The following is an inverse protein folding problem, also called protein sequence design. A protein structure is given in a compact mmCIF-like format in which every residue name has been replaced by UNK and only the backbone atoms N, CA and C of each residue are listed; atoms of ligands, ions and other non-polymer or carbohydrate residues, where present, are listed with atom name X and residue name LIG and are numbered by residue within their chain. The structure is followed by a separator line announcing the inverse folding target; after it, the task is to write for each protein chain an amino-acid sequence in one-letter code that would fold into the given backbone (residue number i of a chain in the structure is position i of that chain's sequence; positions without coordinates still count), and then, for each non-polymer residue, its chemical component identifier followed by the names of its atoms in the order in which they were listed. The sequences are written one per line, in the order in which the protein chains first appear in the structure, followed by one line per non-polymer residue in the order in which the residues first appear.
data_IF_835573290929
#
_entry.id   IF_835573290929
#
_cell.length_a   1.000
_cell.length_b   1.000
_cell.length_c   1.000
_cell.angle_alpha   90.00
_cell.angle_beta   90.00
_cell.angle_gamma   90.00
#
_symmetry.space_group_name_H-M   'P 1'
#
loop_
_entity.id
_entity.type
_entity.pdbx_description
1 polymer ?
#
# COMPACT_ATOMS: atom_id res chain seq x y z
N UNK A 1 12.59 -14.67 7.36
CA UNK A 1 13.78 -14.36 7.20
C UNK A 1 13.91 -14.38 9.00
N UNK A 2 13.22 -13.35 9.38
CA UNK A 2 13.20 -12.56 10.91
C UNK A 2 12.19 -13.53 11.66
N UNK A 3 11.03 -14.26 11.03
CA UNK A 3 10.24 -14.93 12.14
C UNK A 3 9.08 -14.37 12.65
N UNK A 4 8.40 -14.79 13.22
CA UNK A 4 7.37 -14.52 13.83
C UNK A 4 7.88 -13.92 15.53
N UNK A 5 6.72 -12.76 15.51
CA UNK A 5 6.93 -11.81 17.51
C UNK A 5 6.83 -13.10 18.16
N UNK A 6 7.14 -13.05 19.35
CA UNK A 6 6.77 -13.30 20.85
C UNK A 6 5.63 -13.70 20.96
N UNK A 7 4.14 -14.58 21.09
CA UNK A 7 2.96 -14.51 21.21
C UNK A 7 2.33 -14.78 19.90
N UNK A 8 2.63 -14.01 18.81
CA UNK A 8 1.99 -14.37 17.27
C UNK A 8 1.70 -15.93 17.20
N UNK A 9 0.26 -15.92 16.82
CA UNK A 9 -0.95 -14.86 16.40
C UNK A 9 -1.78 -14.77 17.90
N UNK A 10 -1.02 -15.64 18.33
CA UNK A 10 -2.72 -15.66 19.71
C UNK A 10 -2.37 -14.43 20.48
N UNK A 11 -1.47 -13.96 21.03
CA UNK A 11 -1.79 -12.59 21.51
C UNK A 11 -1.78 -11.35 20.75
N UNK A 12 -2.65 -10.47 21.09
CA UNK A 12 -2.90 -9.49 20.11
C UNK A 12 -2.02 -7.99 20.55
N UNK A 13 -1.45 -7.72 19.44
CA UNK A 13 -0.62 -6.47 19.41
C UNK A 13 -1.66 -5.25 19.12
N UNK A 14 -2.38 -4.41 20.16
CA UNK A 14 -3.01 -2.82 19.39
C UNK A 14 -1.82 -2.09 19.11
N UNK A 15 -2.16 -1.08 18.18
CA UNK A 15 -1.51 -0.09 17.61
C UNK A 15 -1.26 0.96 19.28
N UNK A 16 -0.12 1.26 19.34
CA UNK A 16 0.64 1.85 20.35
C UNK A 16 0.23 3.08 20.78
N UNK A 17 -0.22 3.87 19.35
CA UNK A 17 -0.70 5.33 19.64
C UNK A 17 -1.27 5.73 18.43
N UNK A 18 -2.80 5.10 18.42
CA UNK A 18 -3.56 5.85 17.28
C UNK A 18 -3.77 7.32 16.70
N UNK A 19 -3.75 8.17 17.58
CA UNK A 19 -3.43 9.96 17.23
C UNK A 19 -1.82 9.76 15.92
N UNK A 20 -1.32 8.89 16.98
CA UNK A 20 -0.31 9.05 15.66
C UNK A 20 -0.18 8.32 14.82
N UNK A 21 -0.48 7.39 15.10
CA UNK A 21 -0.77 7.01 13.21
C UNK A 21 -1.36 7.63 12.34
N UNK A 22 -2.86 8.37 13.18
CA UNK A 22 -3.73 9.32 12.06
C UNK A 22 -3.07 10.43 11.60
N UNK A 23 -2.16 10.84 12.47
CA UNK A 23 -1.20 12.07 12.31
C UNK A 23 -0.18 11.66 10.68
N UNK A 24 0.38 10.02 10.99
CA UNK A 24 1.22 10.09 10.47
C UNK A 24 0.31 10.14 8.71
N UNK A 25 -0.77 9.07 8.68
CA UNK A 25 -1.75 9.00 8.07
C UNK A 25 -2.01 10.33 7.13
N UNK A 26 -2.12 11.62 7.92
CA UNK A 26 -2.33 12.70 7.19
C UNK A 26 -1.07 13.15 6.53
N UNK A 27 -0.09 12.93 7.40
CA UNK A 27 1.43 13.47 6.62
C UNK A 27 1.64 12.54 5.43
N UNK A 28 1.83 11.16 5.21
CA UNK A 28 1.59 10.17 3.87
C UNK A 28 0.61 11.16 2.87
N UNK A 29 -0.84 11.36 3.58
CA UNK A 29 -1.75 11.63 2.23
C UNK A 29 -1.61 13.00 1.81
N UNK A 30 -0.98 14.06 2.79
CA UNK A 30 -0.55 15.26 2.28
C UNK A 30 1.24 15.14 0.78
N UNK A 31 1.57 14.21 1.83
CA UNK A 31 3.16 14.12 0.80
C UNK A 31 2.95 13.77 -0.57
N UNK A 32 1.70 12.51 -0.52
CA UNK A 32 1.62 12.19 -1.25
C UNK A 32 0.60 12.63 -2.91
N UNK A 33 0.60 13.87 -2.66
CA UNK A 33 0.49 14.90 -3.65
C UNK A 33 1.75 15.16 -4.64
N UNK A 34 2.72 15.59 -3.63
CA UNK A 34 4.05 15.68 -4.48
C UNK A 34 4.74 14.64 -5.23
N UNK A 35 4.43 13.18 -4.34
CA UNK A 35 4.70 11.71 -4.90
C UNK A 35 3.89 11.68 -6.30
N UNK A 36 2.49 12.08 -6.44
CA UNK A 36 1.76 11.59 -7.95
C UNK A 36 2.02 12.86 -8.18
N UNK A 37 1.51 13.98 -8.39
CA UNK A 37 1.66 15.26 -9.27
C UNK A 37 2.82 15.45 -9.67
N UNK A 38 4.08 15.36 -8.82
CA UNK A 38 5.41 15.99 -9.17
C UNK A 38 5.59 14.46 -10.07
N UNK A 39 5.34 13.54 -10.41
CA UNK A 39 5.41 12.49 -11.02
C UNK A 39 5.65 12.89 -12.46
N UNK A 40 4.47 13.89 -12.63
CA UNK A 40 4.40 14.88 -14.41
C UNK A 40 5.79 15.59 -14.48
N UNK A 41 6.74 15.45 -13.57
CA UNK A 41 7.61 16.61 -13.77
C UNK A 41 7.88 18.09 -14.34
N UNK A 42 6.08 18.41 -14.64
CA UNK A 42 5.99 20.03 -14.78
C UNK A 42 4.47 20.50 -14.01
N UNK A 43 4.66 21.79 -14.07
CA UNK A 43 3.42 22.41 -13.37
C UNK A 43 2.13 22.35 -15.00
N UNK A 44 1.00 21.12 -15.13
CA UNK A 44 0.83 21.16 -16.40
C UNK A 44 -0.84 19.98 -15.32
N UNK A 45 -1.55 19.79 -16.92
CA UNK A 45 -2.18 19.17 -16.56
C UNK A 45 -2.57 18.17 -16.44
N UNK A 46 -1.49 17.27 -16.71
CA UNK A 46 -0.96 15.83 -16.22
C UNK A 46 -1.03 15.85 -14.57
N UNK A 47 -0.07 16.97 -13.98
CA UNK A 47 -0.24 17.27 -12.48
C UNK A 47 -1.14 17.62 -11.73
N UNK A 48 -2.37 18.17 -12.34
CA UNK A 48 -3.93 18.29 -11.72
C UNK A 48 -4.76 17.26 -11.55
N UNK A 49 -4.18 16.36 -13.10
CA UNK A 49 -4.93 15.31 -13.12
C UNK A 49 -5.03 14.00 -11.73
N UNK A 50 -2.88 13.60 -12.03
CA UNK A 50 -2.61 12.82 -11.01
C UNK A 50 -2.87 13.42 -9.55
N UNK A 51 -2.93 14.34 -9.09
CA UNK A 51 -3.36 15.50 -7.90
C UNK A 51 -4.88 14.88 -7.33
N UNK A 52 -5.79 15.77 -8.42
CA UNK A 52 -7.32 14.88 -8.14
C UNK A 52 -7.53 13.60 -8.00
N UNK A 53 -6.95 12.54 -8.94
CA UNK A 53 -7.02 11.19 -8.81
C UNK A 53 -6.66 10.42 -7.44
N UNK A 54 -5.28 10.99 -6.68
CA UNK A 54 -4.76 10.79 -5.80
C UNK A 54 -5.42 11.11 -4.79
N UNK A 55 -5.99 12.15 -4.63
CA UNK A 55 -7.15 12.88 -3.56
C UNK A 55 -8.49 11.62 -3.65
N UNK A 56 -9.30 11.57 -4.71
CA UNK A 56 -10.36 11.18 -4.93
C UNK A 56 -10.16 9.37 -4.88
N UNK A 57 -9.04 9.17 -4.83
CA UNK A 57 -9.08 7.25 -4.90
C UNK A 57 -8.28 7.34 -3.16
N UNK A 58 -7.75 8.21 -2.52
CA UNK A 58 -7.30 8.28 -1.29
C UNK A 58 -9.07 8.03 -0.26
N UNK A 59 -9.76 9.30 -0.81
CA UNK A 59 -10.96 9.24 -0.10
C UNK A 59 -12.01 8.03 0.25
N UNK A 60 -12.10 6.91 -1.73
CA UNK A 60 -13.09 6.57 -1.74
C UNK A 60 -12.35 5.09 -1.02
N UNK A 61 -10.96 4.82 -0.83
CA UNK A 61 -10.57 3.73 -0.32
C UNK A 61 -10.58 3.53 1.36
N UNK A 62 -10.71 4.90 1.72
CA UNK A 62 -10.90 5.11 3.37
C UNK A 62 -12.45 4.60 3.50
N UNK A 63 -13.32 4.65 2.31
CA UNK A 63 -14.55 4.72 3.01
C UNK A 63 -15.21 3.38 2.32
N UNK A 64 -14.43 2.52 1.23
CA UNK A 64 -14.16 1.18 0.88
C UNK A 64 -13.30 0.21 1.82
N UNK A 65 -12.62 0.27 2.67
CA UNK A 65 -12.40 0.32 3.95
C UNK A 65 -13.64 -0.01 5.03
N UNK A 66 -13.83 1.64 5.51
CA UNK A 66 -14.71 1.13 6.25
C UNK A 66 -15.87 0.81 6.57
N UNK A 67 -16.26 0.96 4.80
CA UNK A 67 -17.40 -0.39 4.60
C UNK A 67 -17.50 -1.57 4.57
N UNK A 68 -16.49 -2.31 4.51
CA UNK A 68 -16.30 -3.35 4.41
C UNK A 68 -16.13 -4.32 5.86
N UNK A 69 -15.13 -3.28 6.41
CA UNK A 69 -15.01 -3.53 8.10
C UNK A 69 -16.06 -3.41 9.01
N UNK A 70 -16.61 -2.80 8.43
CA UNK A 70 -18.43 -2.27 9.01
C UNK A 70 -18.99 -3.56 9.00
N UNK A 71 -19.20 -4.20 8.01
CA UNK A 71 -19.62 -5.24 7.19
C UNK A 71 -19.66 -6.39 7.76
N UNK A 72 -18.41 -6.61 7.95
CA UNK A 72 -17.61 -7.79 8.79
C UNK A 72 -17.39 -7.91 9.96
N UNK A 73 -16.91 -6.88 10.39
CA UNK A 73 -16.52 -7.03 11.96
C UNK A 73 -17.50 -5.81 12.52
N UNK A 74 -18.33 -5.28 12.19
CA UNK A 74 -19.36 -4.52 13.19
C UNK A 74 -19.09 -3.61 13.34
N UNK A 75 -18.03 -3.00 13.40
CA UNK A 75 -17.90 -1.21 13.08
C UNK A 75 -16.89 -0.46 12.30
N UNK A 76 -17.09 -0.05 11.78
CA UNK A 76 -15.41 0.77 11.11
C UNK A 76 -14.87 1.63 12.31
N UNK A 77 -13.38 1.22 11.87
CA UNK A 77 -12.15 1.67 13.04
C UNK A 77 -11.39 2.79 12.36
N UNK A 78 -10.60 3.59 13.04
CA UNK A 78 -10.12 4.53 12.33
C UNK A 78 -8.71 4.28 12.00
N UNK A 79 -8.30 3.17 12.83
CA UNK A 79 -7.31 2.44 12.04
C UNK A 79 -7.26 1.56 10.68
N UNK A 80 -9.08 1.26 10.46
CA UNK A 80 -9.23 0.88 9.37
C UNK A 80 -9.50 1.74 7.87
N UNK A 81 -9.55 2.87 8.37
CA UNK A 81 -9.99 4.43 7.84
C UNK A 81 -8.36 4.64 7.00
N UNK A 82 -7.37 4.96 7.91
CA UNK A 82 -6.32 5.02 7.39
C UNK A 82 -5.75 3.94 7.02
N UNK A 83 -5.65 2.64 7.29
CA UNK A 83 -5.34 1.80 5.45
C UNK A 83 -6.00 1.42 4.96
N UNK A 84 -7.11 1.60 4.95
CA UNK A 84 -7.92 2.06 3.62
C UNK A 84 -7.07 3.20 2.65
N UNK A 85 -6.80 4.67 3.33
CA UNK A 85 -6.44 5.71 2.07
C UNK A 85 -5.08 5.43 1.67
N UNK A 86 -4.03 4.70 2.74
CA UNK A 86 -2.49 3.98 2.24
C UNK A 86 -2.81 3.09 1.36
N UNK A 87 -4.01 2.38 1.34
CA UNK A 87 -3.90 0.92 0.16
C UNK A 87 -4.45 1.76 -0.88
N UNK A 88 -5.62 2.82 -1.22
CA UNK A 88 -6.22 3.35 -1.99
C UNK A 88 -4.80 4.44 -2.82
N UNK A 89 -3.99 4.98 -1.64
CA UNK A 89 -2.68 6.11 -2.14
C UNK A 89 -1.87 4.87 -3.06
N UNK A 90 -1.78 3.88 -2.77
CA UNK A 90 -0.20 2.81 -3.50
C UNK A 90 -1.47 2.45 -4.68
N UNK A 91 -2.68 1.85 -4.62
CA UNK A 91 -3.08 1.82 -5.86
C UNK A 91 -3.40 2.38 -7.00
N UNK A 92 -3.38 3.71 -6.81
CA UNK A 92 -3.91 4.76 -7.67
C UNK A 92 -2.38 5.62 -8.15
N UNK A 93 -1.33 5.10 -7.52
CA UNK A 93 0.39 5.86 -7.79
C UNK A 93 0.98 4.98 -9.14
N UNK A 94 0.59 3.97 -9.51
CA UNK A 94 0.84 3.68 -11.23
C UNK A 94 -0.05 4.16 -11.92
N UNK A 95 -1.37 4.53 -11.48
CA UNK A 95 -2.37 5.11 -12.92
C UNK A 95 -2.84 6.68 -12.63
N UNK A 96 -2.09 7.34 -11.50
CA UNK A 96 -2.75 8.15 -11.37
C UNK A 96 -2.79 9.68 -11.97
N UNK A 97 -1.72 10.10 -13.15
CA UNK A 97 -1.75 10.52 -14.76
C UNK A 97 -1.99 9.82 -15.95
N UNK A 98 -2.86 8.72 -15.41
CA UNK A 98 -3.10 7.95 -17.23
C UNK A 98 -4.24 7.41 -16.97
N UNK A 99 -5.59 7.84 -15.89
CA UNK A 99 -6.80 7.19 -15.95
C UNK A 99 -7.93 8.54 -16.03
N UNK A 100 -8.90 8.86 -16.46
CA UNK A 100 -9.81 9.97 -16.62
C UNK A 100 -10.89 9.37 -15.44
N UNK A 101 -11.93 10.71 -15.87
CA UNK A 101 -13.18 10.34 -15.00
C UNK A 101 -13.10 10.03 -13.76
N UNK A 102 -14.35 9.03 -13.18
CA UNK A 102 -14.49 8.85 -11.99
C UNK A 102 -13.52 7.28 -11.46
N UNK A 103 -12.64 6.81 -12.63
CA UNK A 103 -12.06 5.53 -12.63
C UNK A 103 -11.30 6.02 -11.11
N UNK A 104 -10.70 6.60 -10.64
CA UNK A 104 -10.14 6.57 -9.35
C UNK A 104 -10.65 6.19 -7.96
N UNK A 105 -12.14 6.75 -8.15
CA UNK A 105 -12.67 5.90 -7.39
C UNK A 105 -13.04 4.55 -7.59
N UNK A 106 -13.17 3.75 -8.41
CA UNK A 106 -12.97 2.31 -8.22
C UNK A 106 -11.62 1.60 -7.97
N UNK A 107 -10.21 2.38 -8.24
CA UNK A 107 -8.91 1.86 -7.87
C UNK A 107 -8.95 2.40 -6.45
N UNK A 108 -9.35 3.28 -5.64
CA UNK A 108 -9.68 3.71 -4.08
C UNK A 108 -10.94 2.50 -3.70
N UNK A 109 -12.04 2.28 -4.30
CA UNK A 109 -12.83 1.12 -3.11
C UNK A 109 -12.29 -0.10 -3.47
N UNK A 110 -11.83 -0.63 -4.50
CA UNK A 110 -11.35 -1.97 -4.77
C UNK A 110 -10.02 -2.19 -4.16
N UNK A 111 -9.21 -1.33 -3.86
CA UNK A 111 -8.19 -1.06 -2.89
C UNK A 111 -7.90 -1.74 -1.54
N UNK A 112 -9.11 -0.62 -1.58
CA UNK A 112 -9.45 -0.59 0.36
C UNK A 112 -10.32 -2.21 0.82
N UNK A 113 -11.05 -1.70 -0.25
CA UNK A 113 -11.94 -3.45 0.13
C UNK A 113 -11.05 -4.71 0.10
N UNK A 114 -10.24 -4.68 -1.16
CA UNK A 114 -9.05 -6.06 -1.45
C UNK A 114 -8.33 -6.15 -0.18
N UNK A 115 -7.61 -4.98 -0.21
CA UNK A 115 -6.44 -5.22 1.24
C UNK A 115 -6.92 -5.51 2.52
N UNK A 116 -8.18 -5.13 2.76
CA UNK A 116 -8.72 -5.67 4.05
C UNK A 116 -8.74 -7.14 3.93
N UNK A 117 -9.21 -7.47 3.09
CA UNK A 117 -8.99 -8.95 2.57
C UNK A 117 -7.67 -9.40 2.44
N UNK A 118 -6.62 -9.25 1.96
CA UNK A 118 -5.07 -9.42 1.89
C UNK A 118 -4.80 -9.41 3.43
N UNK A 119 -4.97 -8.53 4.05
CA UNK A 119 -4.08 -8.37 5.57
C UNK A 119 -4.39 -9.69 6.11
N UNK A 120 -6.02 -9.91 6.17
CA UNK A 120 -6.21 -11.70 6.57
C UNK A 120 -5.74 -12.64 6.11
N UNK A 121 -4.94 -12.91 4.96
CA UNK A 121 -4.31 -14.47 4.50
C UNK A 121 -3.16 -14.44 5.46
N UNK A 122 -2.20 -13.44 6.11
CA UNK A 122 -1.31 -13.35 7.13
C UNK A 122 -1.57 -14.61 8.15
N UNK A 123 -2.45 -14.64 8.69
CA UNK A 123 -3.02 -15.71 9.61
C UNK A 123 -3.35 -16.99 8.91
N UNK A 124 -3.88 -17.33 7.82
CA UNK A 124 -4.29 -18.34 7.24
C UNK A 124 -2.74 -19.05 6.50
N UNK A 125 -1.58 -18.14 5.97
CA UNK A 125 -0.66 -18.50 5.69
C UNK A 125 0.38 -18.41 5.97
N UNK A 126 0.21 -18.13 7.56
CA UNK A 126 1.25 -18.70 9.06
C UNK A 126 2.15 -17.93 8.79
N UNK A 127 2.40 -16.54 8.56
CA UNK A 127 3.51 -15.45 8.56
C UNK A 127 3.21 -13.83 9.17
N UNK A 128 4.21 -13.73 9.74
CA UNK A 128 3.76 -12.37 11.17
C UNK A 128 4.38 -11.22 10.01
N UNK A 129 3.19 -10.53 9.10
CA UNK A 129 3.79 -9.36 8.55
C UNK A 129 3.16 -8.23 9.75
N UNK A 130 4.40 -7.56 10.45
CA UNK A 130 4.01 -7.22 11.76
C UNK A 130 3.18 -5.36 11.66
N UNK A 131 2.59 -4.63 10.84
CA UNK A 131 2.44 -3.29 10.33
C UNK A 131 1.63 -3.65 8.78
N UNK A 132 1.22 -5.22 7.93
CA UNK A 132 0.52 -5.63 7.25
C UNK A 132 1.26 -4.70 5.64
N UNK A 133 2.40 -4.61 5.30
CA UNK A 133 3.12 -4.02 4.60
C UNK A 133 3.09 -4.77 3.31
N UNK A 134 2.98 -6.07 3.58
CA UNK A 134 2.69 -7.24 2.30
C UNK A 134 0.96 -6.99 1.95
N UNK A 135 0.34 -6.57 2.84
CA UNK A 135 -1.39 -6.57 2.55
C UNK A 135 -1.72 -5.19 1.75
N UNK A 136 -1.06 -4.21 2.49
CA UNK A 136 -1.66 -3.04 2.19
C UNK A 136 -0.78 -2.39 0.82
N UNK A 137 0.73 -2.73 0.96
CA UNK A 137 1.47 -1.62 -0.03
C UNK A 137 1.81 -3.12 -0.93
N UNK A 138 2.21 -4.28 -0.57
CA UNK A 138 1.90 -5.09 -2.10
C UNK A 138 1.03 -5.63 -2.82
N UNK A 139 -0.12 -5.91 -1.62
CA UNK A 139 -1.69 -5.76 -2.59
C UNK A 139 -1.71 -4.70 -3.34
N UNK A 140 -1.93 -3.63 -2.88
CA UNK A 140 -2.21 -2.20 -3.29
C UNK A 140 -1.84 -2.05 -4.56
N UNK A 141 -0.28 -2.31 -4.73
CA UNK A 141 0.42 -2.00 -5.78
C UNK A 141 -0.09 -3.26 -7.05
N UNK A 142 -0.14 -4.15 -6.80
CA UNK A 142 -0.92 -5.70 -7.52
C UNK A 142 -2.64 -5.38 -7.95
N UNK A 143 -3.21 -4.38 -7.06
CA UNK A 143 -4.71 -4.11 -7.34
C UNK A 143 -4.31 -2.81 -8.20
N UNK A 144 -3.83 -2.08 -8.10
CA UNK A 144 -3.13 -0.93 -8.92
C UNK A 144 -2.77 -1.08 -10.49
N UNK A 145 -2.02 -2.21 -10.63
CA UNK A 145 -1.24 -2.31 -11.66
C UNK A 145 -2.36 -2.97 -12.85
N UNK A 146 -3.02 -4.08 -12.39
CA UNK A 146 -3.82 -4.76 -12.42
C UNK A 146 -5.27 -3.89 -13.22
N UNK A 147 -5.45 -2.95 -12.29
CA UNK A 147 -6.29 -1.65 -12.89
C UNK A 147 -6.20 -0.73 -13.53
N UNK A 148 -4.47 -0.32 -13.76
CA UNK A 148 -3.94 0.38 -14.59
C UNK A 148 -4.02 -0.21 -16.12
N UNK A 149 -3.59 -1.33 -15.98
CA UNK A 149 -4.03 -1.94 -17.59
C UNK A 149 -5.43 -2.31 -17.88
N UNK A 150 -6.39 -2.37 -17.35
CA UNK A 150 -7.62 -2.04 -17.67
C UNK A 150 -8.81 -0.36 -18.00
N UNK A 151 -8.10 0.20 -17.17
CA UNK A 151 -8.57 1.74 -17.25
C UNK A 151 -7.68 3.20 -17.78
N UNK A 152 -6.15 2.39 -18.18
CA UNK A 152 -5.33 3.46 -18.97
C UNK A 152 -6.54 4.20 -20.03
N UNK A 153 -6.71 5.43 -20.26
CA UNK A 153 -7.07 6.57 -20.98
C UNK A 153 -6.99 7.24 -22.05
N UNK A 154 -5.89 7.09 -22.78
CA UNK A 154 -5.28 8.07 -23.41
C UNK A 154 -5.93 9.13 -23.94
N UNK A 155 -7.37 8.85 -24.40
CA UNK A 155 -8.08 9.63 -24.85
C UNK A 155 -8.63 10.95 -24.50
N UNK A 156 -8.93 10.41 -23.03
CA UNK A 156 -9.48 10.91 -21.89
C UNK A 156 -8.36 12.37 -21.28
N UNK A 157 -6.63 11.72 -21.06
CA UNK A 157 -5.74 12.05 -20.84
C UNK A 157 -4.96 12.99 -21.82
N UNK A 158 -4.58 12.45 -22.68
CA UNK A 158 -3.33 12.79 -23.87
C UNK A 158 -4.16 12.99 -25.21
N UNK A 159 -4.81 14.07 -25.58
CA UNK A 159 -5.48 13.87 -27.05
C UNK A 159 -4.11 13.99 -28.29
N UNK A 160 -3.22 13.79 -27.95
CA UNK A 160 -2.57 13.15 -28.98
C UNK A 160 -1.87 11.72 -29.38
N UNK A 161 -2.01 11.65 -30.52
CA UNK A 161 -1.88 10.51 -31.18
C UNK A 161 -0.45 9.71 -30.68
N UNK A 162 -0.05 8.92 -30.13
CA UNK A 162 1.05 8.16 -29.65
C UNK A 162 1.39 8.34 -28.31
N UNK A 163 0.37 8.89 -27.20
CA UNK A 163 0.62 9.03 -26.11
C UNK A 163 0.91 7.61 -24.87
N UNK A 164 0.16 7.55 -24.34
CA UNK A 164 0.28 6.06 -23.73
C UNK A 164 -0.79 4.83 -24.32
N UNK A 165 -0.22 3.94 -23.87
CA UNK A 165 -1.24 2.61 -24.52
C UNK A 165 -2.24 2.29 -23.75
N UNK A 166 -3.35 2.55 -24.29
CA UNK A 166 -4.77 2.25 -23.74
C UNK A 166 -5.06 1.04 -22.82
N UNK A 167 -5.69 1.15 -21.70
CA UNK A 167 -6.15 -0.06 -21.05
C UNK A 167 -7.30 -0.57 -21.85
N UNK A 168 -7.73 -2.08 -21.48
CA UNK A 168 -8.58 -3.15 -21.94
C UNK A 168 -10.19 -2.48 -22.31
N UNK A 169 -10.29 -1.62 -20.73
CA UNK A 169 -11.96 -1.27 -21.46
C UNK A 169 -11.59 -0.02 -22.20
N UNK A 170 -10.83 0.68 -22.66
CA UNK A 170 -10.76 1.32 -23.87
C UNK A 170 -10.18 0.88 -25.17
N UNK A 171 -9.81 -0.09 -25.34
CA UNK A 171 -9.95 -1.04 -27.06
C UNK A 171 -8.59 -1.41 -26.85
N UNK A 172 -7.50 -1.08 -25.98
CA UNK A 172 -6.37 -1.54 -26.27
C UNK A 172 -6.14 -2.89 -25.33
N UNK A 173 -5.17 -3.18 -24.93
CA UNK A 173 -4.87 -5.02 -23.96
C UNK A 173 -3.26 -5.17 -23.93
N UNK A 174 -2.51 -4.42 -25.08
CA UNK A 174 -1.01 -5.01 -25.46
C UNK A 174 -0.01 -4.55 -23.25
N UNK A 175 -1.24 -3.39 -22.85
CA UNK A 175 -0.37 -2.26 -21.71
C UNK A 175 -0.99 -3.89 -20.43
N UNK A 176 -2.27 -4.46 -20.81
CA UNK A 176 -2.82 -5.33 -19.77
C UNK A 176 -1.68 -6.81 -19.11
N UNK A 177 -1.14 -7.22 -20.27
CA UNK A 177 0.34 -7.61 -20.61
C UNK A 177 1.32 -7.44 -19.68
N UNK A 178 1.49 -6.44 -20.73
CA UNK A 178 3.34 -5.68 -19.58
C UNK A 178 3.04 -5.41 -18.28
N UNK A 179 1.83 -4.85 -17.67
CA UNK A 179 1.40 -4.78 -16.29
C UNK A 179 1.94 -6.42 -15.71
N UNK A 180 1.07 -7.47 -16.39
CA UNK A 180 1.73 -8.47 -15.52
C UNK A 180 2.88 -8.88 -15.71
N UNK A 181 3.42 -8.58 -16.80
CA UNK A 181 4.61 -8.91 -16.72
C UNK A 181 5.73 -8.03 -15.81
N UNK A 182 5.95 -6.55 -15.71
CA UNK A 182 6.25 -5.69 -15.10
C UNK A 182 6.32 -6.27 -13.36
N UNK A 183 4.58 -6.13 -13.24
CA UNK A 183 4.94 -6.58 -11.46
C UNK A 183 4.99 -7.68 -11.13
N UNK A 184 4.88 -9.43 -11.80
CA UNK A 184 5.74 -10.51 -11.83
C UNK A 184 7.71 -10.28 -11.65
N UNK A 185 8.06 -9.40 -12.72
CA UNK A 185 9.13 -9.39 -12.66
C UNK A 185 9.84 -8.44 -11.50
N UNK A 186 8.81 -7.46 -10.58
CA UNK A 186 9.56 -6.46 -9.34
C UNK A 186 8.47 -7.22 -8.17
N UNK A 187 7.80 -8.17 -8.19
CA UNK A 187 7.59 -9.27 -7.26
C UNK A 187 8.87 -10.14 -6.38
N UNK A 188 8.94 -10.85 -8.00
CA UNK A 188 10.09 -11.80 -8.21
C UNK A 188 11.49 -11.48 -8.13
N UNK A 189 12.20 -10.14 -8.14
CA UNK A 189 13.61 -9.17 -8.15
C UNK A 189 13.18 -9.02 -6.49
N UNK A 190 12.05 -8.33 -6.08
CA UNK A 190 12.20 -7.99 -4.41
C UNK A 190 12.24 -9.15 -3.84
N UNK A 191 11.61 -9.92 -3.99
CA UNK A 191 11.50 -11.17 -2.88
C UNK A 191 12.68 -11.98 -3.28
N UNK A 192 13.63 -12.46 -4.03
CA UNK A 192 14.43 -12.98 -4.46
C UNK A 192 15.65 -12.21 -3.65
N UNK A 193 15.76 -11.26 -4.52
CA UNK A 193 16.98 -10.29 -4.07
C UNK A 193 17.28 -10.17 -2.54
N UNK A 194 16.06 -9.57 -1.60
CA UNK A 194 15.52 -8.89 -0.39
C UNK A 194 15.78 -10.04 0.58
N UNK A 195 15.39 -11.43 -0.11
CA UNK A 195 15.39 -12.76 0.61
C UNK A 195 17.26 -13.29 0.90
N UNK A 196 17.65 -12.89 -0.16
CA UNK A 196 19.14 -12.76 -0.24
C UNK A 196 19.71 -12.48 0.57
N UNK A 197 19.84 -11.20 0.82
CA UNK A 197 20.17 -10.22 1.46
C UNK A 197 20.03 -10.20 3.06
N UNK A 198 18.66 -10.87 2.95
CA UNK A 198 18.54 -10.77 4.33
C UNK A 198 19.19 -12.25 5.17
N UNK A 199 19.30 -13.15 4.32
CA UNK A 199 19.74 -14.06 4.84
C UNK A 199 21.29 -14.11 5.37
N UNK A 200 21.59 -13.70 4.43
CA UNK A 200 23.51 -13.25 4.44
C UNK A 200 23.51 -12.53 5.65
N UNK A 201 22.77 -11.02 5.47
CA UNK A 201 22.96 -10.45 7.18
C UNK A 201 22.81 -11.12 8.44
N UNK A 202 21.06 -12.39 8.20
CA UNK A 202 20.96 -13.14 9.33
C UNK A 202 22.27 -13.76 9.96
N UNK A 203 22.99 -14.44 8.78
CA UNK A 203 23.73 -15.41 9.11
C UNK A 203 24.87 -15.12 9.65
N UNK A 204 25.18 -13.48 9.25
CA UNK A 204 26.38 -12.89 9.31
C UNK A 204 26.77 -11.74 11.15
N UNK A 205 25.37 -11.31 11.22
CA UNK A 205 25.55 -10.70 12.15
C UNK A 205 24.28 -10.52 12.65
N UNK A 206 23.33 -11.57 12.75
CA UNK A 206 21.81 -11.39 12.98
C UNK A 206 20.97 -10.64 12.93
N UNK A 207 19.80 -10.83 12.64
CA UNK A 207 19.24 -9.53 11.91
C UNK A 207 18.13 -9.65 13.38
N UNK A 208 17.63 -10.11 14.12
CA UNK A 208 17.07 -10.25 15.19
C UNK A 208 17.49 -10.17 16.63
N UNK A 209 16.80 -9.28 17.24
CA UNK A 209 17.40 -9.19 18.45
C UNK A 209 16.91 -10.75 19.45
N UNK A 210 17.61 -10.74 20.72
CA UNK A 210 17.52 -11.89 21.67
C UNK A 210 15.90 -11.94 22.01
N UNK A 211 15.59 -12.89 22.90
CA UNK A 211 14.42 -13.42 23.44
C UNK A 211 14.18 -12.00 25.03
N UNK A 212 15.33 -11.76 25.52
CA UNK A 212 15.53 -10.85 26.66
C UNK A 212 14.82 -9.96 26.20
N UNK A 213 16.01 -9.26 25.52
CA UNK A 213 15.54 -7.66 24.54
C UNK A 213 14.10 -7.38 23.95
N UNK A 214 13.43 -8.56 23.13
CA UNK A 214 12.20 -8.53 22.64
C UNK A 214 11.12 -8.35 23.68
N UNK A 215 11.45 -9.30 24.93
CA UNK A 215 10.66 -9.14 25.96
C UNK A 215 10.69 -7.84 27.13
N UNK A 216 12.03 -6.83 26.98
CA UNK A 216 12.12 -6.04 27.65
C UNK A 216 11.91 -4.60 26.77
N UNK A 217 11.54 -4.74 25.31
CA UNK A 217 11.30 -3.85 24.78
C UNK A 217 12.42 -3.16 24.21
N UNK A 218 12.87 -3.16 22.78
CA UNK A 218 13.61 -2.22 21.94
C UNK A 218 14.18 -0.87 22.74
N UNK A 219 13.03 0.15 22.69
CA UNK A 219 13.30 0.93 23.31
C UNK A 219 14.09 1.00 24.74
N UNK A 220 14.28 0.37 25.34
CA UNK A 220 14.96 -0.01 26.60
C UNK A 220 16.23 -0.78 26.28
N UNK A 221 16.40 -2.24 25.59
CA UNK A 221 17.23 -2.44 24.55
C UNK A 221 18.30 -2.38 23.85
N UNK A 222 17.88 -1.67 22.76
CA UNK A 222 18.92 -1.07 21.70
C UNK A 222 18.85 0.36 22.25
N UNK A 223 17.92 1.45 22.84
CA UNK A 223 18.30 3.00 22.98
C UNK A 223 18.30 3.16 24.05
N UNK A 224 18.11 2.30 25.71
CA UNK A 224 18.40 3.11 27.03
C UNK A 224 16.82 4.01 26.87
N UNK A 225 16.49 4.09 26.34
CA UNK A 225 15.16 5.21 26.18
C UNK A 225 14.08 4.45 26.48
N UNK A 226 12.92 5.27 27.25
CA UNK A 226 11.57 5.22 27.39
C UNK A 226 10.68 5.97 26.52
N UNK A 227 9.67 5.34 26.01
CA UNK A 227 8.83 6.25 24.88
C UNK A 227 8.11 7.18 25.56
N UNK A 228 7.81 6.78 26.91
CA UNK A 228 6.98 7.80 27.81
C UNK A 228 7.18 7.45 29.51
N UNK A 229 7.34 8.41 30.02
CA UNK A 229 7.59 8.80 31.54
C UNK A 229 5.72 9.49 32.24
N UNK A 230 5.34 7.92 32.49
CA UNK A 230 3.66 7.85 32.60
C UNK A 230 4.18 8.51 34.77
#
# INVERSE_FOLDING_TARGET
VLGKRKGWPSESSPPHNLPLVMLGTGILWFGWFGFNAGSAQAANGAAVQALLNTFVAAAAGMIGWMLIEWYRDGKATTLGACSGVVAALVAITPAAGYVGGLSSIIFGLVAGVGCYFLIGLKNKLGYDDSLDVVGVHGGGGIIGGLLLGLFADNSAINSEPGGFQDGVFFGGGELFIDQLAAMGSVIAFSFIVTFVIAKVLDATIGLRVSEEDEEAGLDQSQHAETAYNL
#
